data_IF_958201559220
#
_entry.id   IF_958201559220
#
_cell.length_a   1.000
_cell.length_b   1.000
_cell.length_c   1.000
_cell.angle_alpha   90.00
_cell.angle_beta   90.00
_cell.angle_gamma   90.00
#
_symmetry.space_group_name_H-M   'P 1'
#
loop_
_entity.id
_entity.type
_entity.pdbx_description
1 polymer ?
#
# COMPACT_ATOMS: atom_id res chain seq x y z
N UNK A 1 -30.31 -13.13 -16.53
CA UNK A 1 -31.35 -13.15 -15.64
C UNK A 1 -31.29 -11.90 -15.15
N UNK A 2 -32.24 -11.16 -15.51
CA UNK A 2 -32.35 -9.64 -14.47
C UNK A 2 -32.85 -9.95 -13.32
N UNK A 3 -32.48 -9.45 -11.85
CA UNK A 3 -33.02 -9.96 -10.99
C UNK A 3 -34.37 -9.23 -10.67
N UNK A 4 -35.43 -9.55 -10.28
CA UNK A 4 -36.60 -9.00 -9.95
C UNK A 4 -36.62 -8.03 -8.86
N UNK A 5 -37.23 -6.97 -9.04
CA UNK A 5 -36.61 -5.44 -8.67
C UNK A 5 -37.65 -6.01 -7.07
N UNK A 6 -37.53 -5.17 -5.75
CA UNK A 6 -38.52 -5.54 -4.97
C UNK A 6 -39.32 -4.77 -4.52
N UNK A 7 -40.43 -4.60 -4.34
CA UNK A 7 -41.34 -3.81 -3.96
C UNK A 7 -41.14 -2.20 -3.56
N UNK A 8 -40.13 -2.29 -2.70
CA UNK A 8 -39.55 -1.23 -2.36
C UNK A 8 -38.72 -0.64 -3.35
N UNK A 9 -38.17 -1.03 -3.79
CA UNK A 9 -37.06 -0.52 -5.00
C UNK A 9 -38.02 0.09 -6.33
N UNK A 10 -38.79 -0.92 -6.24
CA UNK A 10 -40.36 -0.18 -7.26
C UNK A 10 -40.63 1.35 -7.07
N UNK A 11 -41.11 1.30 -5.47
CA UNK A 11 -41.67 2.99 -4.94
C UNK A 11 -40.33 3.89 -4.94
N UNK A 12 -39.53 3.50 -4.46
CA UNK A 12 -38.38 4.67 -4.64
C UNK A 12 -38.27 4.82 -6.00
N UNK A 13 -38.04 4.04 -7.04
CA UNK A 13 -38.21 4.76 -8.45
C UNK A 13 -39.62 5.77 -8.78
N UNK A 14 -41.00 5.37 -8.77
CA UNK A 14 -41.67 5.72 -8.90
C UNK A 14 -41.33 7.17 -8.45
N UNK A 15 -41.26 7.15 -6.83
CA UNK A 15 -41.62 8.48 -5.95
C UNK A 15 -40.21 9.40 -6.99
N UNK A 16 -38.83 8.75 -7.32
CA UNK A 16 -37.90 9.89 -8.00
C UNK A 16 -38.52 10.10 -9.51
N UNK A 17 -39.43 9.96 -9.99
CA UNK A 17 -39.84 9.87 -11.37
C UNK A 17 -40.95 11.06 -11.39
N UNK A 18 -41.74 10.90 -9.75
CA UNK A 18 -42.54 12.16 -9.36
C UNK A 18 -41.71 13.73 -9.14
N UNK A 19 -40.62 13.43 -8.59
CA UNK A 19 -39.88 14.48 -8.13
C UNK A 19 -39.39 14.79 -9.10
N UNK A 20 -38.70 14.12 -10.39
CA UNK A 20 -38.32 15.05 -11.26
C UNK A 20 -39.29 15.46 -12.45
N UNK A 21 -40.44 14.82 -12.38
CA UNK A 21 -41.52 15.70 -12.98
C UNK A 21 -42.12 16.97 -11.98
N UNK A 22 -42.15 16.60 -11.00
CA UNK A 22 -42.54 18.08 -10.26
C UNK A 22 -41.34 19.11 -10.28
N UNK A 23 -40.02 18.86 -10.43
CA UNK A 23 -39.10 19.85 -10.53
C UNK A 23 -38.67 20.14 -11.90
N UNK A 24 -39.01 19.20 -12.87
CA UNK A 24 -38.82 19.79 -14.33
C UNK A 24 -37.64 19.48 -14.61
N UNK A 25 -36.38 18.91 -14.24
CA UNK A 25 -35.48 18.49 -14.65
C UNK A 25 -35.39 17.43 -15.66
N UNK A 26 -34.22 18.19 -16.29
CA UNK A 26 -34.07 17.58 -18.12
C UNK A 26 -32.54 17.98 -18.23
N UNK A 27 -31.47 18.16 -17.49
CA UNK A 27 -30.57 18.72 -17.76
C UNK A 27 -29.62 18.01 -16.56
N UNK A 28 -28.17 17.50 -16.66
CA UNK A 28 -27.40 16.55 -15.82
C UNK A 28 -26.76 17.65 -14.76
N UNK A 29 -26.69 19.16 -15.02
CA UNK A 29 -26.24 20.17 -14.25
C UNK A 29 -28.22 20.18 -13.24
N UNK A 30 -29.17 20.26 -13.54
CA UNK A 30 -30.32 20.39 -12.69
C UNK A 30 -30.63 19.17 -11.89
N UNK A 31 -30.05 18.16 -12.64
CA UNK A 31 -30.32 16.78 -11.66
C UNK A 31 -29.20 16.75 -10.84
N UNK A 32 -27.86 17.59 -11.02
CA UNK A 32 -26.90 17.33 -9.46
C UNK A 32 -27.58 18.68 -9.09
N UNK A 33 -28.44 19.81 -8.64
CA UNK A 33 -29.06 20.83 -8.54
C UNK A 33 -30.13 20.05 -7.10
N UNK A 34 -30.85 19.23 -7.96
CA UNK A 34 -31.87 18.56 -7.43
C UNK A 34 -30.88 17.22 -6.25
N UNK A 35 -30.03 16.85 -6.43
CA UNK A 35 -29.56 15.97 -5.31
C UNK A 35 -29.31 16.98 -4.23
N UNK A 36 -28.21 18.37 -4.61
CA UNK A 36 -28.22 19.23 -3.49
C UNK A 36 -29.22 19.39 -2.45
N UNK A 37 -30.82 19.63 -3.16
CA UNK A 37 -31.97 19.82 -2.62
C UNK A 37 -32.19 19.11 -1.90
N UNK A 38 -31.94 17.96 -2.17
CA UNK A 38 -32.66 16.56 -1.87
C UNK A 38 -31.73 16.30 0.11
N UNK A 39 -30.64 16.00 -0.20
CA UNK A 39 -29.18 16.04 0.57
C UNK A 39 -29.68 17.26 1.91
N UNK A 40 -30.03 18.65 1.36
CA UNK A 40 -30.10 19.66 2.61
C UNK A 40 -31.42 19.30 3.15
N UNK A 41 -32.50 19.03 2.72
CA UNK A 41 -34.07 18.60 3.16
C UNK A 41 -33.95 17.47 3.67
N UNK A 42 -33.04 16.59 3.63
CA UNK A 42 -32.97 15.05 4.37
C UNK A 42 -32.16 15.49 5.53
N UNK A 43 -31.01 16.28 5.56
CA UNK A 43 -30.07 16.37 6.83
C UNK A 43 -30.81 17.81 7.80
N UNK A 44 -31.77 18.42 6.98
CA UNK A 44 -32.70 19.83 7.70
C UNK A 44 -33.47 18.65 8.50
N UNK A 45 -34.23 17.88 7.97
CA UNK A 45 -35.08 17.29 8.53
C UNK A 45 -34.99 16.25 9.71
N UNK A 46 -33.49 15.30 9.35
CA UNK A 46 -32.74 14.50 10.36
C UNK A 46 -32.41 15.04 11.83
N UNK A 47 -31.87 16.44 11.74
CA UNK A 47 -31.70 17.31 12.72
C UNK A 47 -33.06 18.19 13.26
N UNK A 48 -33.46 18.37 12.92
CA UNK A 48 -35.01 18.39 13.00
C UNK A 48 -35.94 17.65 13.99
N UNK A 49 -35.30 16.25 13.71
CA UNK A 49 -36.17 14.82 14.48
C UNK A 49 -34.87 14.93 15.51
N UNK A 50 -33.68 15.37 15.41
CA UNK A 50 -33.21 15.10 16.71
C UNK A 50 -33.19 15.90 17.78
N UNK A 51 -33.77 16.86 17.59
CA UNK A 51 -34.18 18.47 18.21
C UNK A 51 -35.44 17.63 18.96
N UNK A 52 -36.48 17.07 18.12
CA UNK A 52 -37.33 16.96 18.85
C UNK A 52 -37.29 15.66 19.73
N UNK A 53 -36.14 14.65 20.00
CA UNK A 53 -35.97 13.56 20.53
C UNK A 53 -35.45 14.01 22.13
N UNK A 54 -34.49 15.18 21.32
CA UNK A 54 -33.50 15.62 22.45
C UNK A 54 -34.83 16.68 23.75
N UNK A 55 -35.58 17.67 22.65
CA UNK A 55 -36.63 18.39 23.62
C UNK A 55 -37.94 17.34 24.15
N UNK A 56 -37.99 16.44 23.56
CA UNK A 56 -39.41 15.63 24.47
C UNK A 56 -40.57 16.30 23.53
N UNK A 57 -40.76 16.77 22.43
CA UNK A 57 -42.11 17.18 21.80
C UNK A 57 -41.78 17.32 20.22
N UNK A 58 -42.73 17.46 19.95
CA UNK A 58 -42.70 17.82 18.33
C UNK A 58 -42.88 19.09 18.05
N UNK A 59 -42.20 19.87 16.46
CA UNK A 59 -42.88 21.10 16.06
C UNK A 59 -43.93 21.34 16.20
N UNK A 60 -44.88 22.51 16.78
CA UNK A 60 -46.09 22.60 17.28
C UNK A 60 -46.88 22.23 18.31
N UNK A 61 -46.43 21.33 19.24
CA UNK A 61 -46.89 20.66 19.81
C UNK A 61 -46.56 21.16 21.27
N UNK A 62 -47.34 22.35 21.30
CA UNK A 62 -46.93 22.70 23.01
C UNK A 62 -47.41 22.10 23.80
N UNK A 63 -48.65 21.37 24.19
CA UNK A 63 -49.63 20.89 24.56
C UNK A 63 -48.94 19.68 25.42
N UNK A 64 -47.83 18.76 24.53
CA UNK A 64 -47.22 17.89 26.18
C UNK A 64 -45.61 18.10 25.75
N UNK A 65 -45.32 19.26 25.75
CA UNK A 65 -43.87 19.91 26.07
C UNK A 65 -43.42 19.48 27.51
N UNK A 66 -42.77 18.90 28.29
CA UNK A 66 -42.31 18.20 29.54
C UNK A 66 -41.15 19.09 29.82
N UNK A 67 -40.04 19.61 29.35
CA UNK A 67 -39.21 20.48 29.26
C UNK A 67 -39.58 22.39 29.42
N UNK A 68 -38.71 22.59 30.27
CA UNK A 68 -38.52 24.39 30.13
C UNK A 68 -37.52 24.77 29.04
N UNK A 69 -36.76 23.79 28.58
CA UNK A 69 -36.06 24.63 27.03
C UNK A 69 -37.35 24.61 25.72
N UNK A 70 -37.27 25.25 25.02
CA UNK A 70 -37.45 25.30 23.61
C UNK A 70 -36.91 25.62 22.60
N UNK A 71 -37.41 25.73 21.52
CA UNK A 71 -37.03 25.62 19.81
C UNK A 71 -36.58 27.37 20.22
N UNK A 72 -35.12 27.34 19.51
CA UNK A 72 -35.07 29.23 19.18
C UNK A 72 -34.59 29.76 17.95
N UNK A 73 -34.96 28.94 16.66
CA UNK A 73 -35.34 29.34 15.16
C UNK A 73 -34.28 28.20 14.67
N UNK A 74 -33.16 29.12 13.59
CA UNK A 74 -32.44 28.06 12.85
C UNK A 74 -31.12 29.09 12.55
N UNK A 75 -29.76 28.98 12.65
CA UNK A 75 -28.39 29.48 12.10
C UNK A 75 -28.29 28.43 10.80
N UNK A 76 -27.87 29.67 9.88
CA UNK A 76 -27.20 28.93 8.93
C UNK A 76 -26.02 28.37 9.09
N UNK A 77 -25.64 27.72 7.98
CA UNK A 77 -24.33 27.07 7.80
C UNK A 77 -24.37 26.29 6.36
N UNK A 78 -23.04 27.40 6.20
CA UNK A 78 -22.72 26.13 5.01
C UNK A 78 -21.78 24.96 4.90
N UNK A 79 -22.09 23.74 4.33
CA UNK A 79 -21.43 22.76 4.28
C UNK A 79 -20.71 22.19 2.84
N UNK A 80 -19.70 21.79 2.84
CA UNK A 80 -19.40 20.78 1.80
C UNK A 80 -19.43 19.62 1.72
N UNK A 81 -20.28 19.57 0.31
CA UNK A 81 -20.21 17.66 -0.13
C UNK A 81 -19.72 17.24 -0.85
N UNK A 82 -19.63 16.52 -1.89
CA UNK A 82 -18.87 15.88 -2.84
C UNK A 82 -19.81 15.96 -4.33
N UNK A 83 -21.05 16.35 -3.66
CA UNK A 83 -22.19 17.72 -4.62
C UNK A 83 -21.81 18.80 -4.50
N UNK A 84 -20.84 19.42 -4.43
CA UNK A 84 -20.65 20.83 -3.98
C UNK A 84 -21.46 21.28 -2.84
N UNK A 85 -20.94 22.81 -2.66
CA UNK A 85 -21.45 23.24 -1.24
C UNK A 85 -22.99 23.44 -1.35
N UNK A 86 -23.39 23.11 0.05
CA UNK A 86 -25.03 23.20 0.63
C UNK A 86 -25.18 24.18 1.65
N UNK A 87 -25.96 25.10 1.35
CA UNK A 87 -27.11 25.60 2.43
C UNK A 87 -27.54 25.18 3.94
N UNK A 88 -27.21 24.51 4.81
CA UNK A 88 -28.48 24.14 5.72
C UNK A 88 -29.29 24.85 7.17
N UNK A 89 -29.88 24.62 7.35
CA UNK A 89 -30.76 25.32 8.37
C UNK A 89 -30.67 24.41 9.66
N UNK A 90 -29.34 24.77 10.55
CA UNK A 90 -29.23 23.86 11.93
C UNK A 90 -30.25 24.68 12.50
N UNK A 91 -31.79 23.57 13.42
CA UNK A 91 -32.02 23.65 14.85
C UNK A 91 -31.31 24.19 15.66
N UNK A 92 -32.02 25.48 16.52
CA UNK A 92 -31.06 25.66 17.66
C UNK A 92 -32.73 25.36 19.34
N UNK A 93 -32.01 25.15 20.35
CA UNK A 93 -32.81 25.87 21.89
C UNK A 93 -32.64 26.89 22.19
N UNK A 94 -33.13 27.19 23.18
CA UNK A 94 -33.35 28.76 23.77
C UNK A 94 -32.28 28.39 24.94
N UNK A 95 -32.17 27.27 25.79
CA UNK A 95 -30.88 27.21 26.54
C UNK A 95 -29.75 26.97 25.78
N UNK A 96 -29.27 26.38 24.47
CA UNK A 96 -28.00 26.41 23.93
C UNK A 96 -27.42 25.20 24.79
N UNK A 97 -28.03 24.45 24.89
CA UNK A 97 -27.86 22.74 25.40
C UNK A 97 -27.81 21.89 24.08
N UNK A 98 -28.48 22.34 22.97
CA UNK A 98 -28.52 21.29 21.89
C UNK A 98 -27.25 21.33 21.46
N UNK A 99 -26.36 20.08 20.64
CA UNK A 99 -25.84 19.88 20.29
C UNK A 99 -25.90 18.94 19.42
N UNK A 100 -26.06 19.33 17.86
CA UNK A 100 -26.57 18.24 16.89
C UNK A 100 -24.97 17.22 16.86
N UNK A 101 -25.82 15.61 16.53
CA UNK A 101 -25.02 14.53 16.29
C UNK A 101 -24.48 14.42 15.08
N UNK A 102 -25.34 14.94 14.15
CA UNK A 102 -25.49 14.53 12.45
C UNK A 102 -24.60 15.77 11.95
N UNK A 103 -24.67 17.33 12.59
CA UNK A 103 -23.75 18.42 11.96
C UNK A 103 -23.05 18.75 12.96
N UNK A 104 -21.81 18.19 13.46
CA UNK A 104 -21.20 18.76 14.74
C UNK A 104 -20.69 20.29 14.85
N UNK A 105 -20.71 20.95 15.68
CA UNK A 105 -20.84 22.58 15.71
C UNK A 105 -19.88 22.77 14.90
N UNK A 106 -18.47 22.76 14.90
CA UNK A 106 -17.60 23.33 14.00
C UNK A 106 -17.31 22.05 12.35
N UNK A 107 -18.45 21.38 12.35
CA UNK A 107 -18.23 20.91 11.00
C UNK A 107 -18.45 21.86 10.17
N UNK A 108 -17.63 21.58 9.06
CA UNK A 108 -17.74 22.40 7.94
C UNK A 108 -17.74 21.49 6.55
N UNK A 109 -17.93 20.40 6.83
CA UNK A 109 -17.80 19.18 5.62
C UNK A 109 -18.56 18.05 5.96
N UNK A 110 -19.76 17.96 5.10
CA UNK A 110 -19.72 16.41 5.35
C UNK A 110 -18.96 15.43 5.29
N UNK A 111 -17.92 14.83 6.37
CA UNK A 111 -16.83 14.28 6.11
C UNK A 111 -17.47 12.41 5.89
N UNK A 112 -16.15 12.49 5.26
CA UNK A 112 -16.04 10.78 4.48
C UNK A 112 -15.80 10.89 3.16
N UNK A 113 -16.60 11.17 2.48
CA UNK A 113 -16.64 10.90 0.63
C UNK A 113 -15.25 11.77 0.70
N UNK A 114 -15.01 13.37 0.96
CA UNK A 114 -13.96 14.18 0.43
C UNK A 114 -12.98 13.68 1.00
N UNK A 115 -12.68 13.47 2.09
CA UNK A 115 -11.33 13.42 3.18
C UNK A 115 -10.98 11.68 2.26
N UNK A 116 -11.64 10.72 2.24
CA UNK A 116 -11.26 9.51 1.00
C UNK A 116 -11.09 9.63 -0.10
N UNK A 117 -11.90 10.54 -0.72
CA UNK A 117 -11.37 11.19 -2.24
C UNK A 117 -10.01 11.45 -2.42
N UNK A 118 -9.46 12.57 -1.25
CA UNK A 118 -8.40 13.04 -1.19
C UNK A 118 -7.18 11.94 -0.87
N UNK A 119 -7.32 11.13 0.06
CA UNK A 119 -6.63 10.18 0.30
C UNK A 119 -6.38 9.27 -0.57
N UNK A 120 -7.49 8.74 -1.90
CA UNK A 120 -7.36 7.90 -2.82
C UNK A 120 -6.16 8.67 -3.55
N UNK A 121 -6.69 10.13 -4.37
CA UNK A 121 -6.05 10.84 -4.92
C UNK A 121 -4.23 10.74 -4.71
N UNK A 122 -4.13 11.26 -3.35
CA UNK A 122 -2.96 10.83 -2.61
C UNK A 122 -2.19 9.38 -2.93
N UNK A 123 -2.65 8.44 -2.61
CA UNK A 123 -2.21 7.15 -2.90
C UNK A 123 -1.91 7.05 -4.61
N UNK A 124 -2.62 7.86 -5.29
CA UNK A 124 -2.05 7.62 -6.92
C UNK A 124 -1.02 8.49 -7.30
N UNK A 125 -0.71 9.14 -5.94
CA UNK A 125 0.78 9.69 -6.34
C UNK A 125 0.42 11.48 -6.64
N UNK A 126 -0.70 12.11 -6.86
CA UNK A 126 -0.68 13.16 -7.07
C UNK A 126 -0.18 14.73 -5.75
N UNK A 127 -0.01 15.26 -6.73
CA UNK A 127 0.78 16.41 -5.83
C UNK A 127 -0.67 17.22 -4.72
N UNK A 128 -0.26 17.82 -3.38
CA UNK A 128 -1.27 18.56 -2.89
C UNK A 128 -1.77 19.64 -3.61
N UNK A 129 -0.90 20.13 -4.50
CA UNK A 129 -1.27 21.07 -5.44
C UNK A 129 -2.18 20.67 -6.74
N UNK A 130 -1.72 19.37 -7.19
CA UNK A 130 -2.40 18.77 -7.92
C UNK A 130 -4.15 18.33 -7.39
N UNK A 131 -4.14 17.85 -6.04
CA UNK A 131 -5.31 17.20 -5.18
C UNK A 131 -6.23 18.69 -5.34
N UNK A 132 -5.66 19.92 -4.51
CA UNK A 132 -6.38 20.92 -4.73
C UNK A 132 -6.80 21.46 -5.90
N UNK A 133 -6.23 21.44 -6.95
CA UNK A 133 -6.98 22.03 -8.66
C UNK A 133 -7.67 21.40 -9.05
N UNK A 134 -7.86 19.55 -8.82
CA UNK A 134 -8.57 18.34 -9.04
C UNK A 134 -10.02 18.85 -8.31
N UNK A 135 -10.02 18.96 -7.26
CA UNK A 135 -11.16 19.41 -6.25
C UNK A 135 -11.81 20.43 -6.66
N UNK A 136 -11.09 21.81 -6.92
CA UNK A 136 -11.87 22.61 -7.93
C UNK A 136 -12.74 22.64 -9.41
N UNK A 137 -11.71 21.90 -10.19
CA UNK A 137 -12.17 21.13 -11.22
C UNK A 137 -13.39 20.95 -11.50
N UNK A 138 -13.25 19.34 -10.06
CA UNK A 138 -14.60 18.54 -10.17
C UNK A 138 -15.96 18.89 -9.77
N UNK A 139 -15.69 19.71 -8.35
CA UNK A 139 -16.67 20.10 -7.41
C UNK A 139 -17.10 21.75 -6.95
N UNK A 140 -16.20 22.53 -7.53
CA UNK A 140 -16.54 23.96 -7.85
C UNK A 140 -15.96 24.36 -6.32
N UNK A 141 -14.88 23.72 -5.78
CA UNK A 141 -14.67 24.96 -4.63
C UNK A 141 -13.37 24.68 -4.30
N UNK A 142 -12.43 25.35 -3.51
CA UNK A 142 -10.69 24.98 -3.16
C UNK A 142 -10.69 24.07 -2.04
N UNK A 143 -10.08 23.75 -1.89
CA UNK A 143 -9.15 23.09 -1.04
C UNK A 143 -7.81 23.39 -0.58
N UNK A 144 -7.82 23.88 0.58
CA UNK A 144 -5.75 24.61 0.69
C UNK A 144 -4.95 23.19 0.81
N UNK A 145 -3.73 23.28 0.11
CA UNK A 145 -3.03 22.53 0.40
C UNK A 145 -2.83 22.34 1.90
N UNK A 146 -2.97 23.33 2.69
CA UNK A 146 -2.42 22.90 4.67
C UNK A 146 -4.07 21.73 4.42
N UNK A 147 -5.02 22.02 4.32
CA UNK A 147 -6.25 20.75 4.53
C UNK A 147 -5.99 19.87 3.86
N UNK A 148 -5.25 19.78 2.14
CA UNK A 148 -4.90 18.35 1.80
C UNK A 148 -3.43 17.63 2.52
N UNK A 149 -2.63 18.57 3.33
CA UNK A 149 -1.73 17.70 4.40
C UNK A 149 -2.56 17.26 5.23
N UNK A 150 -2.89 18.32 5.93
CA UNK A 150 -3.51 17.73 7.47
C UNK A 150 -4.60 16.37 7.34
N UNK A 151 -5.21 16.34 6.23
CA UNK A 151 -6.10 14.89 5.88
C UNK A 151 -5.36 13.70 5.45
N UNK A 152 -3.97 14.01 4.90
CA UNK A 152 -3.19 12.82 4.45
C UNK A 152 -2.26 12.53 5.73
N UNK A 153 -2.27 13.69 7.22
CA UNK A 153 -1.47 13.12 7.97
C UNK A 153 -2.33 12.46 8.94
N UNK A 154 -3.60 12.00 8.26
CA UNK A 154 -4.30 11.26 9.36
C UNK A 154 -3.54 9.39 8.73
N UNK A 155 -2.70 9.30 7.89
CA UNK A 155 -2.59 8.11 7.72
C UNK A 155 -1.17 7.62 8.23
N UNK A 156 -0.72 8.69 8.94
CA UNK A 156 0.89 8.52 9.36
C UNK A 156 0.47 7.09 10.63
N UNK A 157 -0.63 7.57 12.01
CA UNK A 157 -0.38 6.72 12.70
C UNK A 157 -1.00 5.46 12.34
N UNK A 158 -1.65 5.31 11.16
CA UNK A 158 -2.25 3.80 10.54
C UNK A 158 -1.02 3.56 10.09
N UNK A 159 0.19 3.99 9.26
CA UNK A 159 1.14 3.55 8.95
C UNK A 159 1.78 2.94 10.10
N UNK A 160 1.77 3.42 10.96
CA UNK A 160 2.94 3.28 11.94
C UNK A 160 2.39 2.21 13.01
N UNK A 161 1.01 1.80 12.79
CA UNK A 161 0.55 0.85 13.58
C UNK A 161 0.76 -0.28 12.81
N UNK A 162 0.17 -0.05 11.46
CA UNK A 162 0.63 -1.60 10.33
C UNK A 162 2.15 -1.94 10.42
N UNK A 163 2.96 -0.92 10.38
CA UNK A 163 4.35 -0.86 10.44
C UNK A 163 4.64 -1.97 11.31
N UNK A 164 4.01 -1.98 12.78
CA UNK A 164 4.63 -2.29 13.86
C UNK A 164 3.48 -3.40 13.97
N UNK A 165 2.44 -4.05 13.62
CA UNK A 165 1.62 -5.15 13.88
C UNK A 165 2.58 -6.33 13.86
N UNK A 166 2.01 -7.65 14.43
CA UNK A 166 2.32 -8.76 14.58
C UNK A 166 2.58 -9.59 13.38
N UNK A 167 3.31 -10.59 13.12
CA UNK A 167 3.54 -11.03 12.01
C UNK A 167 3.79 -12.82 12.26
N UNK A 168 3.65 -13.52 11.25
CA UNK A 168 3.27 -15.17 11.37
C UNK A 168 4.97 -15.77 11.42
N UNK A 169 4.68 -16.41 12.54
CA UNK A 169 6.07 -17.19 13.87
C UNK A 169 7.26 -17.46 12.74
N UNK A 170 6.59 -18.38 11.31
CA UNK A 170 7.24 -18.86 10.35
C UNK A 170 7.12 -18.11 8.72
N UNK A 171 7.99 -17.84 8.00
CA UNK A 171 8.13 -17.60 6.89
C UNK A 171 8.54 -18.14 5.65
N UNK A 172 7.94 -19.15 4.79
CA UNK A 172 8.67 -19.87 4.07
C UNK A 172 9.90 -20.15 2.93
N UNK A 173 9.35 -18.03 2.34
CA UNK A 173 10.15 -17.63 2.03
C UNK A 173 10.26 -16.42 2.09
N UNK A 174 11.40 -15.22 2.24
CA UNK A 174 11.41 -13.71 2.58
C UNK A 174 12.42 -13.29 1.30
N UNK A 175 11.95 -12.22 0.98
CA UNK A 175 12.66 -11.44 -0.13
C UNK A 175 12.96 -10.08 0.65
N UNK A 176 13.84 -9.28 0.16
CA UNK A 176 14.57 -8.37 1.04
C UNK A 176 15.03 -7.93 -0.13
N UNK A 177 14.64 -6.73 -0.62
CA UNK A 177 15.27 -5.18 -1.32
C UNK A 177 15.67 -3.96 -0.75
N UNK A 178 16.12 -3.07 -1.27
CA UNK A 178 15.84 -1.52 -0.99
C UNK A 178 15.90 -1.04 -2.42
N UNK A 179 15.20 -0.07 -2.51
CA UNK A 179 14.62 0.56 -3.26
C UNK A 179 15.28 2.13 -2.86
N UNK A 180 15.56 3.74 -3.77
CA UNK A 180 16.12 4.88 -3.72
C UNK A 180 15.14 6.06 -3.70
N UNK A 181 15.01 6.97 -3.09
CA UNK A 181 14.56 7.63 -3.09
C UNK A 181 14.73 9.36 -2.37
N UNK A 182 14.80 10.56 -3.30
CA UNK A 182 15.20 11.71 -3.32
C UNK A 182 13.91 12.46 -1.94
N UNK A 183 14.79 12.61 -0.68
CA UNK A 183 14.08 13.58 0.45
C UNK A 183 14.89 14.45 0.88
N UNK A 184 13.78 15.83 1.40
CA UNK A 184 14.31 17.11 1.65
C UNK A 184 15.03 16.74 3.34
N UNK A 185 16.30 16.98 3.83
CA UNK A 185 16.53 16.93 5.42
C UNK A 185 17.53 18.10 5.05
N UNK A 186 16.95 19.01 6.19
CA UNK A 186 17.54 20.25 6.51
C UNK A 186 18.25 21.06 5.68
N UNK A 187 17.54 21.14 4.62
CA UNK A 187 16.82 22.09 3.36
C UNK A 187 17.87 21.52 2.20
N UNK A 188 18.61 20.44 2.12
CA UNK A 188 19.45 19.81 1.08
C UNK A 188 18.54 18.37 0.78
N UNK A 189 18.88 18.19 -0.58
CA UNK A 189 18.53 16.69 -1.20
C UNK A 189 19.29 15.50 -1.07
N UNK A 190 18.75 14.47 -0.41
CA UNK A 190 19.40 13.26 0.12
C UNK A 190 19.02 12.26 -0.34
N UNK A 191 19.53 11.22 -0.88
CA UNK A 191 19.23 10.12 -1.67
C UNK A 191 19.46 9.07 0.04
N UNK A 192 17.91 8.38 0.48
CA UNK A 192 17.68 7.34 1.10
C UNK A 192 16.97 6.54 0.74
N UNK A 193 17.46 5.04 1.41
CA UNK A 193 17.06 4.09 1.26
C UNK A 193 15.68 3.71 1.55
N UNK A 194 14.63 2.74 1.20
CA UNK A 194 13.72 2.58 1.55
C UNK A 194 13.84 0.89 1.55
N UNK A 195 14.03 0.04 2.37
CA UNK A 195 14.16 -1.72 2.77
C UNK A 195 12.71 -1.96 2.94
N UNK A 196 12.51 -2.94 2.39
CA UNK A 196 11.22 -3.64 1.93
C UNK A 196 11.50 -4.87 1.85
N UNK A 197 11.04 -5.58 2.91
CA UNK A 197 10.90 -7.39 3.17
C UNK A 197 9.44 -7.60 3.00
N UNK A 198 9.16 -8.58 1.71
CA UNK A 198 7.97 -9.64 1.61
C UNK A 198 8.76 -10.76 2.23
N UNK A 199 7.07 -11.37 3.11
CA UNK A 199 7.26 -12.71 3.29
C UNK A 199 6.18 -13.68 2.08
N UNK A 200 6.33 -14.97 2.12
CA UNK A 200 5.74 -15.74 2.00
C UNK A 200 5.38 -16.57 3.12
N UNK A 201 4.00 -17.09 3.20
CA UNK A 201 3.65 -17.77 4.31
C UNK A 201 4.12 -19.63 3.96
N UNK A 202 3.23 -19.99 5.40
CA UNK A 202 3.68 -21.61 5.20
C UNK A 202 2.51 -21.66 4.48
N UNK A 203 1.28 -20.92 4.23
CA UNK A 203 0.20 -21.17 3.39
C UNK A 203 -0.07 -20.88 2.13
N UNK A 204 1.40 -19.89 1.11
CA UNK A 204 1.62 -19.33 0.60
C UNK A 204 0.72 -18.41 -0.10
N UNK A 205 0.81 -17.21 1.51
CA UNK A 205 0.22 -15.77 0.59
C UNK A 205 1.71 -15.13 1.06
N UNK A 206 1.08 -14.20 0.54
CA UNK A 206 2.81 -13.35 0.29
C UNK A 206 1.49 -11.73 1.11
N UNK A 207 2.97 -11.33 2.13
CA UNK A 207 3.04 -10.00 3.35
C UNK A 207 3.86 -9.20 2.71
N UNK A 208 3.77 -8.00 3.00
CA UNK A 208 4.23 -7.49 2.88
C UNK A 208 5.08 -6.51 4.29
N UNK A 209 6.14 -7.29 4.80
CA UNK A 209 6.46 -7.14 6.46
C UNK A 209 6.69 -6.12 7.03
N UNK A 210 7.16 -5.11 6.52
CA UNK A 210 7.38 -4.05 6.20
C UNK A 210 8.19 -2.87 5.67
N UNK A 211 8.52 -2.00 5.85
CA UNK A 211 8.89 -0.70 5.30
C UNK A 211 9.87 0.09 5.89
N UNK A 212 11.21 0.63 5.99
CA UNK A 212 12.13 1.00 6.65
C UNK A 212 12.68 2.10 5.88
N UNK A 213 12.39 3.25 6.23
CA UNK A 213 13.20 4.46 5.69
C UNK A 213 14.85 4.79 6.49
N UNK A 214 15.56 4.77 5.64
CA UNK A 214 17.16 4.41 6.56
C UNK A 214 18.02 5.63 5.56
N UNK A 215 19.28 6.36 5.98
CA UNK A 215 20.50 7.04 4.89
C UNK A 215 20.88 5.97 3.98
N UNK A 216 21.52 4.89 4.05
CA UNK A 216 22.13 4.72 3.06
C UNK A 216 21.63 3.07 3.37
N UNK A 217 21.57 2.40 2.37
CA UNK A 217 21.54 0.93 2.35
C UNK A 217 23.01 0.23 2.90
N UNK A 218 22.79 -0.14 4.19
CA UNK A 218 23.57 -1.21 4.77
C UNK A 218 23.46 -2.48 5.32
N UNK A 219 24.07 -3.04 5.64
CA UNK A 219 24.18 -4.46 6.19
C UNK A 219 23.57 -4.00 8.04
N UNK A 220 25.01 -2.93 8.45
CA UNK A 220 24.37 -2.63 9.65
C UNK A 220 22.59 -2.37 9.91
N UNK A 221 22.21 -1.47 8.89
CA UNK A 221 20.73 -1.23 9.27
C UNK A 221 19.70 -2.31 8.43
N UNK A 222 20.01 -3.43 7.74
CA UNK A 222 19.90 -4.79 7.79
C UNK A 222 19.44 -5.38 8.62
N UNK A 223 20.03 -5.45 9.90
CA UNK A 223 20.54 -6.26 11.20
C UNK A 223 19.57 -5.32 11.62
N UNK A 224 19.41 -4.44 11.98
CA UNK A 224 17.91 -3.91 12.95
C UNK A 224 16.59 -3.80 12.30
N UNK A 225 16.02 -3.98 10.84
CA UNK A 225 15.24 -4.38 10.45
C UNK A 225 15.05 -6.05 10.82
N UNK A 226 16.00 -6.60 10.61
CA UNK A 226 15.96 -8.35 10.94
C UNK A 226 15.34 -8.78 12.50
N UNK A 227 16.56 -7.93 13.07
CA UNK A 227 16.07 -7.72 14.96
C UNK A 227 14.13 -6.96 15.02
N UNK A 228 13.98 -5.89 14.50
CA UNK A 228 12.55 -5.66 14.56
C UNK A 228 11.42 -6.98 14.04
N UNK A 229 11.94 -7.15 13.02
CA UNK A 229 10.81 -8.69 12.20
C UNK A 229 11.07 -9.80 13.75
N UNK A 230 12.18 -9.70 14.30
CA UNK A 230 11.81 -10.83 15.33
C UNK A 230 11.03 -10.13 16.71
N UNK A 231 11.67 -9.23 16.57
CA UNK A 231 10.62 -8.81 17.85
C UNK A 231 9.15 -8.61 17.64
N UNK A 232 8.57 -8.47 16.25
CA UNK A 232 7.47 -8.69 15.58
C UNK A 232 6.66 -9.82 15.72
N UNK A 233 7.69 -10.89 16.17
CA UNK A 233 6.99 -12.64 16.16
C UNK A 233 7.81 -13.31 15.38
N UNK A 234 8.92 -12.88 14.29
CA UNK A 234 9.15 -13.87 13.18
C UNK A 234 10.04 -15.07 14.49
N UNK A 235 10.31 -15.99 13.79
CA UNK A 235 10.78 -16.96 14.98
C UNK A 235 11.82 -17.60 13.82
N UNK A 236 11.32 -18.15 12.76
CA UNK A 236 12.19 -18.66 11.30
C UNK A 236 11.81 -18.20 10.64
N UNK A 237 12.60 -18.09 9.82
CA UNK A 237 12.32 -17.82 8.20
C UNK A 237 13.43 -19.32 7.61
N UNK A 238 12.60 -20.01 6.79
CA UNK A 238 13.22 -21.13 5.31
C UNK A 238 14.15 -20.50 4.90
N UNK A 239 13.58 -19.79 4.06
CA UNK A 239 14.98 -19.56 2.65
C UNK A 239 14.73 -18.14 2.70
N UNK A 240 15.97 -16.84 2.49
CA UNK A 240 15.69 -15.65 2.06
C UNK A 240 16.74 -15.52 0.98
N UNK A 241 16.10 -14.64 0.20
CA UNK A 241 16.27 -14.18 -1.21
C UNK A 241 16.57 -12.87 -1.35
N UNK A 242 18.05 -12.48 -1.35
CA UNK A 242 18.42 -11.21 -1.25
C UNK A 242 19.27 -10.55 -2.57
N UNK A 243 19.48 -9.44 -2.80
CA UNK A 243 20.76 -9.08 -3.60
C UNK A 243 22.00 -9.37 -2.95
N UNK A 244 22.89 -8.72 -3.76
CA UNK A 244 24.30 -9.48 -3.03
C UNK A 244 25.44 -8.37 -2.74
N UNK A 245 24.42 -8.00 -1.66
CA UNK A 245 25.25 -6.69 -0.50
C UNK A 245 25.95 -7.31 0.25
N UNK A 246 27.46 -6.58 0.63
CA UNK A 246 28.56 -6.97 1.38
C UNK A 246 27.93 -7.29 3.21
N UNK A 247 28.21 -8.24 3.72
CA UNK A 247 27.50 -8.10 5.16
C UNK A 247 25.90 -8.69 5.52
N UNK A 248 25.63 -8.85 4.72
CA UNK A 248 23.84 -9.07 4.52
C UNK A 248 23.68 -10.76 4.68
N UNK A 249 24.46 -11.30 4.15
CA UNK A 249 24.69 -12.79 4.74
C UNK A 249 25.09 -13.03 6.25
N UNK A 250 25.82 -11.93 6.46
CA UNK A 250 26.56 -12.25 8.37
C UNK A 250 25.05 -12.12 9.16
N UNK A 251 24.66 -10.58 8.73
CA UNK A 251 23.65 -9.71 9.01
C UNK A 251 21.83 -10.89 9.55
N UNK A 252 21.84 -11.94 8.01
CA UNK A 252 20.82 -12.78 8.18
C UNK A 252 21.10 -13.70 8.82
N UNK A 253 22.47 -14.35 8.98
CA UNK A 253 22.93 -15.73 9.87
C UNK A 253 23.11 -15.67 11.52
N UNK A 254 23.56 -13.71 11.71
CA UNK A 254 23.08 -13.63 13.08
C UNK A 254 21.83 -13.70 13.96
N UNK A 255 20.92 -13.43 13.20
CA UNK A 255 19.61 -13.07 13.69
C UNK A 255 18.58 -14.62 13.36
N UNK A 256 18.90 -15.18 12.19
CA UNK A 256 18.55 -16.60 11.88
C UNK A 256 19.30 -17.26 11.24
N UNK A 257 19.82 -17.94 11.98
CA UNK A 257 21.08 -18.79 11.91
C UNK A 257 20.92 -20.37 11.00
N UNK A 258 19.60 -20.34 11.30
CA UNK A 258 19.12 -21.58 10.72
C UNK A 258 18.50 -21.14 9.01
N UNK A 259 18.77 -20.07 8.67
CA UNK A 259 17.72 -19.56 7.02
C UNK A 259 19.07 -19.99 6.02
N UNK A 260 18.38 -20.66 5.16
CA UNK A 260 18.71 -20.95 3.36
C UNK A 260 19.19 -19.71 3.19
N UNK A 261 20.52 -19.13 2.81
CA UNK A 261 20.58 -17.81 1.85
C UNK A 261 20.24 -17.93 0.48
N UNK A 262 19.72 -17.13 -0.47
CA UNK A 262 19.54 -17.46 -2.12
C UNK A 262 19.81 -16.09 -2.42
N UNK A 263 21.29 -15.75 -3.37
CA UNK A 263 21.36 -14.41 -3.32
C UNK A 263 20.65 -14.75 -4.90
N UNK A 264 19.93 -13.25 -5.84
CA UNK A 264 19.52 -13.20 -6.26
C UNK A 264 20.16 -13.24 -8.02
N UNK A 265 19.99 -14.38 -8.55
CA UNK A 265 20.72 -14.66 -10.23
C UNK A 265 20.76 -13.42 -10.69
N UNK A 266 19.35 -12.68 -11.06
CA UNK A 266 19.35 -11.70 -12.16
C UNK A 266 19.69 -9.98 -11.65
N UNK A 267 19.98 -9.84 -10.16
CA UNK A 267 21.24 -9.09 -8.95
C UNK A 267 22.43 -9.10 -9.82
N UNK A 268 22.97 -10.53 -10.07
CA UNK A 268 24.12 -10.97 -10.44
C UNK A 268 24.68 -11.17 -11.57
N UNK A 269 23.70 -11.20 -12.68
CA UNK A 269 23.76 -11.03 -13.93
C UNK A 269 23.86 -9.70 -14.61
N UNK A 270 22.79 -9.02 -14.12
CA UNK A 270 23.15 -7.32 -13.84
C UNK A 270 24.51 -6.88 -13.80
N UNK A 271 24.74 -7.59 -12.62
CA UNK A 271 26.35 -7.03 -12.16
C UNK A 271 27.07 -7.33 -13.22
N UNK A 272 27.59 -8.82 -13.83
CA UNK A 272 28.44 -8.84 -14.24
C UNK A 272 28.02 -8.21 -16.07
N UNK A 273 26.91 -7.55 -16.28
CA UNK A 273 26.82 -6.84 -17.70
C UNK A 273 27.19 -5.85 -17.71
N UNK A 274 27.14 -5.07 -16.67
CA UNK A 274 27.18 -3.38 -16.55
C UNK A 274 28.50 -3.09 -17.29
N UNK A 275 29.77 -3.52 -17.03
CA UNK A 275 31.04 -3.28 -17.65
C UNK A 275 31.29 -4.03 -19.08
N UNK A 276 30.32 -4.53 -18.86
CA UNK A 276 30.31 -5.65 -21.22
C UNK A 276 30.06 -4.49 -21.88
N UNK A 277 31.29 -4.72 -22.69
CA UNK A 277 30.90 -4.34 -24.57
C UNK A 277 29.96 -4.43 -25.12
N UNK A 278 29.31 -3.79 -25.88
CA UNK A 278 27.93 -3.95 -26.69
C UNK A 278 27.98 -5.00 -27.33
N UNK A 279 29.32 -4.89 -27.91
CA UNK A 279 29.01 -6.21 -29.08
C UNK A 279 29.26 -7.56 -27.90
N UNK A 280 29.59 -8.10 -27.49
CA UNK A 280 29.50 -9.08 -26.63
C UNK A 280 28.78 -9.24 -25.38
N UNK A 281 27.62 -8.64 -25.29
CA UNK A 281 27.00 -8.77 -24.43
C UNK A 281 25.79 -10.17 -24.64
N UNK A 282 25.73 -9.95 -26.18
CA UNK A 282 24.67 -11.21 -25.89
C UNK A 282 25.34 -12.46 -25.78
N UNK A 283 26.08 -12.78 -26.89
CA UNK A 283 27.23 -13.97 -26.75
C UNK A 283 27.63 -14.15 -25.04
N UNK A 284 27.87 -13.18 -24.38
CA UNK A 284 28.44 -13.81 -22.91
C UNK A 284 27.15 -14.18 -21.76
N UNK A 285 25.72 -13.04 -22.41
CA UNK A 285 25.01 -13.75 -21.86
C UNK A 285 24.19 -15.46 -21.97
N UNK A 286 24.58 -15.65 -23.43
CA UNK A 286 24.39 -17.21 -23.91
C UNK A 286 25.21 -17.94 -23.13
N UNK A 287 26.41 -17.79 -22.05
CA UNK A 287 27.12 -18.88 -22.24
C UNK A 287 26.70 -18.52 -20.50
N UNK A 288 26.78 -17.39 -19.80
CA UNK A 288 25.88 -17.15 -17.91
C UNK A 288 24.83 -18.00 -17.98
N UNK A 289 23.84 -17.92 -19.27
CA UNK A 289 22.26 -18.64 -19.52
C UNK A 289 22.92 -20.08 -19.17
N UNK A 290 23.64 -20.44 -19.75
CA UNK A 290 24.15 -22.38 -19.17
C UNK A 290 24.19 -22.11 -17.97
N UNK A 291 24.93 -21.84 -17.28
CA UNK A 291 25.03 -21.81 -15.89
C UNK A 291 24.30 -21.80 -14.85
N UNK A 292 23.42 -20.55 -14.92
CA UNK A 292 21.94 -20.38 -14.11
C UNK A 292 20.95 -21.34 -14.46
N UNK A 293 20.87 -21.72 -15.63
CA UNK A 293 19.64 -22.84 -16.12
C UNK A 293 20.23 -24.39 -16.15
N UNK A 294 21.09 -24.63 -15.68
CA UNK A 294 21.76 -25.96 -15.56
C UNK A 294 20.97 -26.97 -14.90
N UNK A 295 20.92 -28.01 -14.71
CA UNK A 295 19.85 -28.87 -13.68
C UNK A 295 20.36 -29.08 -12.65
N UNK A 296 21.54 -29.28 -12.87
CA UNK A 296 22.38 -29.49 -11.74
C UNK A 296 23.31 -28.70 -11.23
N UNK A 297 23.66 -28.34 -9.76
CA UNK A 297 24.59 -27.65 -9.25
C UNK A 297 26.35 -28.02 -9.93
N UNK A 298 26.44 -28.80 -10.17
CA UNK A 298 27.61 -29.75 -11.04
C UNK A 298 28.13 -29.41 -12.40
N UNK A 299 26.90 -29.55 -12.83
CA UNK A 299 26.97 -28.94 -14.61
C UNK A 299 27.06 -27.66 -14.71
N UNK A 300 25.85 -26.70 -13.49
CA UNK A 300 26.31 -25.57 -13.57
C UNK A 300 27.89 -24.81 -13.18
N UNK A 301 28.50 -25.26 -12.34
CA UNK A 301 30.15 -25.63 -11.90
C UNK A 301 31.14 -25.64 -13.25
N UNK A 302 30.69 -26.48 -13.92
CA UNK A 302 31.28 -26.98 -15.32
C UNK A 302 31.35 -25.92 -15.92
N UNK A 303 30.02 -25.52 -16.27
CA UNK A 303 29.52 -24.73 -17.25
C UNK A 303 30.32 -23.22 -16.63
N UNK A 304 30.29 -22.52 -15.53
CA UNK A 304 31.06 -21.81 -15.30
C UNK A 304 32.56 -21.52 -15.25
N UNK A 305 33.15 -22.79 -15.46
CA UNK A 305 34.75 -23.42 -15.71
C UNK A 305 34.83 -22.99 -17.18
N UNK A 306 33.95 -23.41 -18.27
CA UNK A 306 33.73 -22.82 -19.47
C UNK A 306 33.60 -21.75 -19.91
N UNK A 307 32.86 -20.69 -19.10
CA UNK A 307 32.60 -19.47 -18.98
C UNK A 307 34.29 -18.53 -18.50
N UNK A 308 34.74 -19.13 -17.92
CA UNK A 308 35.95 -19.06 -17.49
C UNK A 308 37.01 -18.55 -18.58
N UNK A 309 37.61 -19.81 -19.37
CA UNK A 309 38.50 -20.40 -20.24
C UNK A 309 37.96 -19.25 -21.11
N UNK A 310 36.61 -19.08 -21.82
CA UNK A 310 36.34 -18.16 -23.01
C UNK A 310 36.31 -16.77 -22.61
N UNK A 311 36.20 -16.20 -21.27
CA UNK A 311 35.87 -15.00 -20.78
C UNK A 311 36.41 -14.45 -20.48
N UNK A 312 37.66 -15.04 -19.18
CA UNK A 312 38.43 -14.17 -18.68
C UNK A 312 39.62 -13.39 -18.77
N UNK A 313 39.98 -13.83 -19.91
CA UNK A 313 40.99 -12.93 -20.78
C UNK A 313 40.39 -11.70 -20.89
N UNK A 314 38.79 -11.34 -21.19
CA UNK A 314 38.79 -9.77 -21.37
C UNK A 314 37.70 -9.50 -20.03
N UNK A 315 36.99 -10.10 -19.38
CA UNK A 315 36.15 -10.14 -18.48
C UNK A 315 36.18 -10.51 -17.24
N UNK A 316 37.52 -10.72 -16.29
CA UNK A 316 38.14 -11.59 -15.39
C UNK A 316 37.60 -11.29 -14.01
N UNK A 317 36.75 -10.19 -13.52
CA UNK A 317 35.72 -9.94 -12.57
C UNK A 317 34.73 -10.49 -12.47
N UNK A 318 34.06 -11.17 -13.58
CA UNK A 318 32.83 -11.84 -14.06
C UNK A 318 32.63 -13.07 -13.18
N UNK A 319 33.90 -13.86 -13.58
CA UNK A 319 33.78 -15.28 -13.23
C UNK A 319 34.48 -15.20 -11.07
N UNK A 320 35.37 -14.34 -11.25
CA UNK A 320 35.62 -13.96 -9.81
C UNK A 320 34.32 -13.69 -9.35
N UNK A 321 33.58 -13.13 -9.52
CA UNK A 321 32.14 -12.71 -8.38
C UNK A 321 31.40 -13.74 -8.41
N UNK A 322 31.40 -14.38 -9.79
CA UNK A 322 30.31 -15.97 -9.27
C UNK A 322 31.21 -16.43 -8.67
N UNK A 323 32.20 -16.93 -8.82
CA UNK A 323 32.91 -17.81 -8.00
C UNK A 323 32.65 -17.53 -6.30
N UNK A 324 33.31 -16.06 -6.36
CA UNK A 324 33.30 -16.06 -5.01
C UNK A 324 31.80 -15.94 -4.45
N UNK A 325 30.65 -16.01 -4.70
CA UNK A 325 29.03 -15.69 -4.23
C UNK A 325 29.06 -17.31 -4.36
N UNK A 326 29.93 -18.00 -5.17
CA UNK A 326 28.75 -19.09 -5.58
C UNK A 326 28.19 -20.18 -4.41
N UNK A 327 28.57 -20.12 -3.23
CA UNK A 327 27.95 -20.89 -2.29
C UNK A 327 26.20 -19.99 -1.86
N UNK A 328 26.35 -19.04 -2.13
CA UNK A 328 24.95 -17.99 -1.99
C UNK A 328 24.19 -18.43 -3.45
N UNK A 329 24.95 -18.02 -4.63
CA UNK A 329 24.17 -18.36 -5.61
C UNK A 329 23.83 -19.86 -5.98
N UNK A 330 24.02 -20.68 -5.75
CA UNK A 330 24.11 -22.22 -5.82
C UNK A 330 22.81 -23.19 -5.20
N UNK A 331 22.71 -22.00 -4.07
CA UNK A 331 21.56 -22.26 -3.00
C UNK A 331 20.04 -23.12 -3.48
N UNK A 332 19.91 -22.00 -4.73
CA UNK A 332 18.36 -23.05 -5.36
C UNK A 332 18.51 -24.62 -6.09
N UNK A 333 19.75 -24.67 -6.21
CA UNK A 333 20.15 -26.35 -7.03
C UNK A 333 19.66 -27.57 -6.16
N UNK A 334 19.53 -27.00 -4.53
CA UNK A 334 19.43 -27.99 -3.57
C UNK A 334 18.04 -28.37 -3.57
N UNK A 335 17.03 -27.67 -4.18
CA UNK A 335 15.43 -27.63 -4.37
C UNK A 335 14.70 -28.50 -5.52
N UNK A 336 13.61 -28.64 -5.54
CA UNK A 336 12.92 -29.02 -6.72
C UNK A 336 12.22 -28.20 -7.62
N UNK A 337 12.08 -28.28 -8.77
CA UNK A 337 11.81 -26.99 -10.05
C UNK A 337 11.11 -26.03 -9.07
N UNK A 338 9.87 -26.68 -8.58
CA UNK A 338 8.66 -25.47 -8.33
C UNK A 338 9.24 -24.52 -7.45
N UNK A 339 9.92 -24.71 -6.18
CA UNK A 339 10.45 -24.22 -5.34
C UNK A 339 11.22 -23.12 -5.81
N UNK A 340 12.44 -23.54 -7.00
CA UNK A 340 13.82 -23.11 -7.77
C UNK A 340 13.46 -21.49 -8.23
N UNK A 341 11.80 -22.20 -9.38
CA UNK A 341 11.01 -21.12 -9.79
C UNK A 341 10.50 -19.90 -9.06
N UNK A 342 10.62 -20.00 -7.66
CA UNK A 342 10.10 -18.76 -6.59
C UNK A 342 11.34 -17.89 -6.53
N UNK A 343 12.74 -18.81 -5.80
CA UNK A 343 13.61 -18.01 -5.12
C UNK A 343 14.64 -17.87 -6.11
N UNK A 344 15.02 -18.54 -7.42
CA UNK A 344 16.19 -18.17 -8.08
C UNK A 344 16.49 -16.38 -8.74
N UNK A 345 15.26 -15.81 -8.69
CA UNK A 345 14.85 -14.59 -8.86
C UNK A 345 14.33 -13.78 -7.78
N UNK A 346 14.29 -12.72 -7.45
CA UNK A 346 13.67 -11.70 -6.91
C UNK A 346 12.53 -10.68 -7.20
N UNK A 347 11.98 -11.37 -8.35
CA UNK A 347 11.12 -10.74 -9.24
C UNK A 347 9.90 -10.55 -8.39
N UNK A 348 9.47 -10.87 -7.45
CA UNK A 348 7.97 -10.92 -6.42
C UNK A 348 8.16 -9.77 -6.04
N UNK A 349 9.77 -8.97 -5.26
CA UNK A 349 9.97 -7.75 -4.66
C UNK A 349 10.16 -6.95 -5.63
N UNK A 350 10.81 -6.99 -7.29
CA UNK A 350 11.03 -6.17 -7.77
C UNK A 350 10.03 -6.07 -8.47
N UNK A 351 8.97 -6.68 -8.68
CA UNK A 351 7.53 -6.30 -9.39
C UNK A 351 6.70 -5.06 -8.54
N UNK A 352 6.90 -5.41 -7.31
CA UNK A 352 6.26 -4.53 -5.78
C UNK A 352 7.34 -3.58 -6.17
N UNK A 353 8.37 -3.51 -5.95
CA UNK A 353 9.26 -2.10 -6.27
C UNK A 353 8.73 -1.55 -7.54
N UNK A 354 8.85 -2.23 -8.81
CA UNK A 354 8.41 -1.15 -10.08
C UNK A 354 6.61 -0.55 -9.50
N UNK A 355 6.33 -0.95 -8.87
CA UNK A 355 4.73 -0.15 -8.73
C UNK A 355 4.80 0.93 -7.60
N UNK A 356 5.77 0.49 -6.97
CA UNK A 356 5.60 1.30 -6.19
C UNK A 356 6.20 2.69 -6.66
N UNK A 357 7.29 2.52 -7.49
CA UNK A 357 8.07 3.74 -7.99
C UNK A 357 7.14 4.13 -8.98
N UNK A 358 6.31 3.23 -9.90
CA UNK A 358 5.04 3.95 -10.65
C UNK A 358 4.16 5.17 -9.96
N UNK A 359 3.75 5.04 -8.80
CA UNK A 359 2.97 5.54 -8.09
C UNK A 359 4.19 7.11 -7.77
N UNK A 360 5.33 6.84 -7.07
CA UNK A 360 5.89 7.89 -6.74
C UNK A 360 6.70 8.71 -8.09
N UNK A 361 6.39 8.23 -9.14
CA UNK A 361 7.20 8.73 -10.34
C UNK A 361 6.56 10.25 -10.45
N UNK A 362 5.93 10.38 -9.81
CA UNK A 362 4.84 12.41 -10.34
C UNK A 362 6.06 12.97 -8.87
N UNK A 363 6.31 12.24 -8.15
CA UNK A 363 7.20 13.27 -7.21
C UNK A 363 8.47 13.25 -7.22
N UNK A 364 9.45 13.51 -8.02
CA UNK A 364 11.14 13.69 -7.60
C UNK A 364 11.62 13.80 -6.31
N UNK A 365 11.09 14.53 -5.40
CA UNK A 365 11.56 14.85 -4.31
C UNK A 365 10.54 14.97 -3.38
N UNK A 366 10.71 14.50 -2.01
CA UNK A 366 9.72 14.35 -1.21
C UNK A 366 9.98 15.25 0.04
N UNK A 367 9.27 16.02 0.36
CA UNK A 367 9.76 16.87 1.80
C UNK A 367 9.82 16.66 2.86
N UNK A 368 9.90 14.95 3.37
CA UNK A 368 10.41 14.34 4.46
C UNK A 368 9.76 13.30 4.60
N UNK A 369 10.15 12.53 5.41
CA UNK A 369 10.32 10.47 5.68
C UNK A 369 8.93 10.58 5.73
N UNK A 370 8.28 11.09 6.58
CA UNK A 370 6.90 11.06 7.04
C UNK A 370 5.68 10.89 5.61
N UNK A 371 6.09 11.90 4.70
CA UNK A 371 5.67 12.07 3.34
C UNK A 371 6.03 11.36 2.54
N UNK A 372 7.07 10.53 2.35
CA UNK A 372 7.31 9.05 1.84
C UNK A 372 7.07 7.84 2.42
N UNK A 373 6.75 7.85 3.26
CA UNK A 373 5.98 6.82 4.69
C UNK A 373 5.01 6.34 3.75
N UNK A 374 3.69 7.78 4.23
CA UNK A 374 2.03 7.64 3.90
C UNK A 374 2.12 7.19 2.17
N UNK A 375 2.91 7.78 1.71
CA UNK A 375 2.86 7.38 -0.19
C UNK A 375 2.89 6.19 -0.25
N UNK A 376 4.17 5.57 0.29
CA UNK A 376 4.45 4.01 -0.04
C UNK A 376 3.35 3.30 0.93
N UNK A 377 2.99 3.73 2.08
CA UNK A 377 1.79 2.60 2.92
C UNK A 377 0.72 2.51 2.20
N UNK A 378 0.18 3.81 1.71
CA UNK A 378 -0.50 3.98 0.77
C UNK A 378 -0.91 3.17 -0.61
N UNK A 379 0.02 3.21 -1.03
CA UNK A 379 0.60 2.35 -2.65
C UNK A 379 0.80 0.87 -2.30
N UNK A 380 1.23 0.45 -0.88
CA UNK A 380 0.91 -0.55 -0.26
C UNK A 380 -0.06 -1.45 -0.24
N UNK A 381 -0.81 -0.32 0.20
CA UNK A 381 -2.13 -0.82 0.69
C UNK A 381 -3.13 -0.92 -0.94
N UNK A 382 -2.60 -0.47 -1.85
CA UNK A 382 -3.39 -0.64 -3.38
C UNK A 382 -2.47 -1.94 -3.74
N UNK A 383 -1.30 -2.20 -4.05
CA UNK A 383 -1.14 -3.30 -4.39
C UNK A 383 -1.41 -4.76 -3.71
N UNK A 384 -1.71 -4.16 -2.36
CA UNK A 384 -1.42 -5.54 -1.64
C UNK A 384 -2.89 -6.19 -1.82
N UNK A 385 -4.06 -5.26 -2.14
CA UNK A 385 -5.48 -5.62 -2.32
C UNK A 385 -5.40 -6.61 -3.49
N UNK A 386 -4.73 -6.56 -4.13
CA UNK A 386 -4.41 -7.68 -5.60
C UNK A 386 -4.41 -9.10 -5.01
N UNK A 387 -3.82 -9.15 -3.80
CA UNK A 387 -2.86 -9.86 -3.62
C UNK A 387 -3.66 -11.34 -3.12
N UNK A 388 -4.89 -11.63 -3.61
CA UNK A 388 -6.31 -12.40 -2.99
C UNK A 388 -5.87 -13.70 -3.00
N UNK A 389 -5.91 -14.67 -2.27
CA UNK A 389 -5.33 -16.23 -2.27
C UNK A 389 -4.48 -16.68 -2.26
N UNK A 390 -3.92 -17.82 -2.15
CA UNK A 390 -2.66 -18.61 -2.05
C UNK A 390 -3.00 -18.85 -3.48
N UNK A 391 -1.43 -19.18 -3.41
CA UNK A 391 -0.91 -19.82 -5.23
C UNK A 391 -1.67 -21.05 -5.02
N UNK A 392 -1.79 -21.56 -6.12
CA UNK A 392 -2.85 -22.24 -6.86
C UNK A 392 -1.82 -23.46 -6.67
N UNK A 393 -0.59 -23.49 -6.96
CA UNK A 393 0.53 -24.76 -6.49
C UNK A 393 1.10 -24.89 -5.75
N UNK A 394 1.01 -24.13 -4.13
CA UNK A 394 1.08 -23.99 -3.45
C UNK A 394 1.61 -25.42 -2.37
N UNK A 395 0.18 -26.31 -2.15
CA UNK A 395 0.59 -27.42 -1.62
C UNK A 395 1.27 -28.77 -1.15
N UNK A 396 1.93 -28.74 -3.22
CA UNK A 396 2.96 -29.79 -3.02
C UNK A 396 4.08 -28.67 -3.02
N UNK A 397 4.64 -27.70 -3.31
CA UNK A 397 5.83 -26.52 -2.43
C UNK A 397 5.79 -27.24 -0.71
N UNK A 398 4.57 -27.14 -0.57
CA UNK A 398 4.87 -27.01 0.92
C UNK A 398 5.02 -28.42 1.67
N UNK A 399 4.42 -29.11 0.96
CA UNK A 399 5.15 -31.19 1.32
C UNK A 399 6.26 -30.69 1.13
N UNK A 400 6.61 -30.46 -0.07
CA UNK A 400 8.59 -30.58 -0.24
C UNK A 400 9.01 -29.62 0.43
N UNK A 401 8.61 -28.18 0.76
CA UNK A 401 9.48 -27.55 2.39
C UNK A 401 9.26 -28.24 3.21
N UNK A 402 8.29 -28.77 4.04
CA UNK A 402 8.91 -29.52 4.99
C UNK A 402 9.36 -31.02 5.21
N UNK A 403 9.86 -31.93 4.20
CA UNK A 403 10.63 -32.68 3.90
C UNK A 403 11.88 -31.95 3.76
N UNK A 404 12.35 -31.48 3.31
CA UNK A 404 13.95 -30.35 3.09
C UNK A 404 13.98 -29.67 4.70
N UNK A 405 13.28 -29.44 5.54
CA UNK A 405 13.18 -28.86 6.76
C UNK A 405 12.29 -28.91 7.92
N UNK A 406 12.15 -30.69 7.86
CA UNK A 406 12.07 -31.69 8.74
C UNK A 406 12.15 -30.52 10.29
N UNK A 407 11.18 -30.70 10.99
CA UNK A 407 10.82 -29.97 12.34
C UNK A 407 11.24 -29.22 12.07
N UNK A 408 10.74 -28.42 10.98
CA UNK A 408 10.67 -26.53 11.61
C UNK A 408 9.28 -25.73 11.07
N UNK A 409 8.58 -26.51 10.50
CA UNK A 409 7.16 -26.54 9.87
C UNK A 409 6.29 -27.74 10.65
N UNK A 410 5.12 -26.57 11.55
CA UNK A 410 4.14 -27.57 12.14
C UNK A 410 3.60 -28.69 11.42
N UNK A 411 2.80 -29.15 11.81
CA UNK A 411 2.17 -30.13 10.97
C UNK A 411 0.52 -29.57 10.74
#
# INVERSE_FOLDING_TARGET
MQRKKTPEEIRKRELLKELIQLTGTKTASQAQDLVKEILSGTLETMLNSELEEELGYSKYDYKNKQTENSRNGYSKKNILTSNGEIELNIPRDRAGEYEPQIIEKHQTRLSGDIEEKIISMYAKGMTQNDISSHIQDMYGFEVSDSVVSRITDKILPIAKEWQMRPLERIYAIMFLDAIHYNVRQEGRVVKKAVYIAIGITLEGTKDVMGLWIGENESAKYWLSVLNELKTRGIEDILIACTDNLTGFADAISAVYPKTDLQHCIIHQIRNSTKYVSYKDIKALMADLKKVYRATTEQQASDNLEDFRKKWSGKYPKIYESWKRNWANLSTYFAYPPEIRKIIYTTNQIENFNRQLRKVSKAKSIFPNDDSLLKILYLATCDITRKWTGKRLDWNPIRMQLAIYYEGRIPE
#
